data_IF_263776144303
#
_entry.id   IF_263776144303
#
_cell.length_a   1.000
_cell.length_b   1.000
_cell.length_c   1.000
_cell.angle_alpha   90.00
_cell.angle_beta   90.00
_cell.angle_gamma   90.00
#
_symmetry.space_group_name_H-M   'P 1'
#
loop_
_entity.id
_entity.type
_entity.pdbx_description
1 polymer ?
#
# COMPACT_ATOMS: atom_id res chain seq x y z
N UNK A 1 -34.41 34.25 -27.79
CA UNK A 1 -33.53 34.19 -27.02
C UNK A 1 -34.02 34.21 -25.69
N UNK A 2 -34.21 32.91 -24.58
CA UNK A 2 -34.33 33.65 -22.98
C UNK A 2 -33.43 33.84 -22.38
N UNK A 3 -33.85 34.98 -21.83
CA UNK A 3 -32.63 35.58 -20.84
C UNK A 3 -31.68 34.45 -19.83
N UNK A 4 -30.62 34.19 -19.78
CA UNK A 4 -29.73 33.22 -18.76
C UNK A 4 -30.64 33.31 -17.37
N UNK A 5 -30.77 34.85 -16.93
CA UNK A 5 -31.42 35.45 -15.69
C UNK A 5 -32.52 34.73 -15.08
N UNK A 6 -33.43 34.46 -16.20
CA UNK A 6 -34.93 33.93 -15.74
C UNK A 6 -33.92 32.22 -15.25
N UNK A 7 -33.81 31.57 -15.18
CA UNK A 7 -32.99 30.66 -14.56
C UNK A 7 -32.20 30.45 -13.51
N UNK A 8 -32.19 31.23 -13.24
CA UNK A 8 -30.98 32.06 -12.10
C UNK A 8 -31.59 31.17 -10.38
N UNK A 9 -33.16 31.48 -10.64
CA UNK A 9 -34.14 30.75 -9.21
C UNK A 9 -34.06 29.14 -9.68
N UNK A 10 -34.25 28.60 -10.96
CA UNK A 10 -34.14 27.17 -10.95
C UNK A 10 -32.68 26.70 -10.78
N UNK A 11 -31.65 27.57 -10.85
CA UNK A 11 -30.27 27.12 -10.51
C UNK A 11 -29.82 26.55 -9.42
N UNK A 12 -30.40 28.10 -8.61
CA UNK A 12 -30.51 27.74 -7.03
C UNK A 12 -31.42 27.00 -6.41
N UNK A 13 -32.60 26.81 -7.01
CA UNK A 13 -33.50 25.60 -6.41
C UNK A 13 -32.72 23.99 -6.84
N UNK A 14 -32.22 23.99 -7.81
CA UNK A 14 -31.46 23.09 -8.36
C UNK A 14 -30.15 22.88 -6.81
N UNK A 15 -28.97 23.56 -7.10
CA UNK A 15 -28.34 23.36 -5.65
C UNK A 15 -28.71 23.28 -4.59
N UNK A 16 -29.56 23.56 -4.25
CA UNK A 16 -30.53 23.59 -2.91
C UNK A 16 -31.23 21.53 -2.53
N UNK A 17 -31.49 21.40 -3.75
CA UNK A 17 -32.23 19.92 -4.02
C UNK A 17 -33.77 19.82 -3.79
N UNK A 18 -34.18 21.34 -3.82
CA UNK A 18 -35.73 21.28 -3.77
C UNK A 18 -36.31 21.43 -5.62
N UNK A 19 -35.61 21.04 -5.98
CA UNK A 19 -36.43 20.59 -7.73
C UNK A 19 -37.67 19.35 -7.28
N UNK A 20 -37.84 18.75 -8.74
CA UNK A 20 -38.98 17.56 -8.06
C UNK A 20 -38.31 16.74 -9.57
N UNK A 21 -37.81 15.13 -8.67
CA UNK A 21 -37.50 14.62 -9.93
C UNK A 21 -37.44 14.66 -11.19
N UNK A 22 -38.91 15.44 -11.74
CA UNK A 22 -39.42 15.40 -13.40
C UNK A 22 -38.01 16.78 -13.49
N UNK A 23 -38.24 18.09 -12.63
CA UNK A 23 -37.61 19.50 -13.25
C UNK A 23 -36.35 19.29 -12.98
N UNK A 24 -35.65 18.48 -12.38
CA UNK A 24 -34.33 17.70 -12.02
C UNK A 24 -34.00 17.39 -13.49
N UNK A 25 -34.39 16.48 -14.21
CA UNK A 25 -33.84 15.58 -15.46
C UNK A 25 -34.35 16.95 -16.91
N UNK A 26 -35.57 17.70 -16.40
CA UNK A 26 -35.37 18.67 -17.43
C UNK A 26 -34.08 20.24 -17.33
N UNK A 27 -34.20 20.01 -16.67
CA UNK A 27 -33.19 21.62 -16.11
C UNK A 27 -31.08 20.68 -16.43
N UNK A 28 -31.12 18.89 -16.50
CA UNK A 28 -29.80 18.65 -16.43
C UNK A 28 -30.00 18.28 -18.14
N UNK A 29 -30.93 18.07 -18.71
CA UNK A 29 -31.10 18.13 -20.65
C UNK A 29 -30.69 19.75 -21.10
N UNK A 30 -31.79 20.75 -20.24
CA UNK A 30 -31.22 22.13 -20.86
C UNK A 30 -29.70 22.44 -20.30
N UNK A 31 -29.14 22.39 -19.35
CA UNK A 31 -27.33 22.25 -18.93
C UNK A 31 -26.70 21.32 -20.02
N UNK A 32 -27.15 20.19 -20.32
CA UNK A 32 -26.17 19.61 -21.84
C UNK A 32 -26.42 20.45 -22.71
N UNK A 33 -27.74 21.36 -23.62
CA UNK A 33 -27.63 21.85 -24.57
C UNK A 33 -27.16 23.17 -24.69
N UNK A 34 -27.59 23.67 -23.20
CA UNK A 34 -26.60 25.26 -23.31
C UNK A 34 -25.36 25.38 -22.51
N UNK A 35 -24.21 25.60 -22.96
CA UNK A 35 -22.95 25.73 -22.39
C UNK A 35 -22.72 27.12 -21.54
N UNK A 36 -23.40 28.26 -21.87
CA UNK A 36 -23.77 29.37 -20.75
C UNK A 36 -23.98 29.58 -19.71
N UNK A 37 -25.65 28.51 -19.67
CA UNK A 37 -26.20 27.71 -18.71
C UNK A 37 -25.42 26.92 -17.76
N UNK A 38 -24.55 26.07 -18.03
CA UNK A 38 -23.31 25.24 -17.63
C UNK A 38 -22.22 26.29 -16.55
N UNK A 39 -22.24 27.49 -17.24
CA UNK A 39 -20.95 28.33 -16.64
C UNK A 39 -21.78 28.78 -15.52
N UNK A 40 -22.62 29.03 -15.57
CA UNK A 40 -23.56 30.12 -14.69
C UNK A 40 -23.57 28.73 -13.30
N UNK A 41 -24.52 27.79 -13.93
CA UNK A 41 -24.23 26.86 -12.24
C UNK A 41 -22.70 26.74 -12.06
N UNK A 42 -21.54 26.41 -12.31
CA UNK A 42 -20.20 26.75 -11.88
C UNK A 42 -20.05 27.58 -11.04
N UNK A 43 -20.43 28.84 -11.42
CA UNK A 43 -20.35 30.50 -11.19
C UNK A 43 -21.28 30.41 -9.57
N UNK A 44 -22.10 29.41 -9.22
CA UNK A 44 -22.57 29.24 -8.17
C UNK A 44 -22.83 28.23 -7.57
N UNK A 45 -21.70 27.57 -7.77
CA UNK A 45 -21.29 26.27 -7.34
C UNK A 45 -19.86 26.67 -6.54
N UNK A 46 -19.16 27.55 -7.58
CA UNK A 46 -17.88 28.27 -6.72
C UNK A 46 -18.12 29.15 -5.44
N UNK A 47 -19.03 30.11 -5.52
CA UNK A 47 -19.89 30.92 -4.67
C UNK A 47 -20.66 29.56 -3.38
N UNK A 48 -21.37 29.18 -3.51
CA UNK A 48 -22.05 28.11 -1.84
C UNK A 48 -20.66 27.55 -1.64
N UNK A 49 -19.59 26.85 -2.14
CA UNK A 49 -18.32 26.37 -2.11
C UNK A 49 -17.32 26.92 -0.91
N UNK A 50 -17.01 28.06 -1.60
CA UNK A 50 -16.73 29.15 -0.88
C UNK A 50 -17.55 29.96 0.49
N UNK A 51 -18.53 29.85 0.35
CA UNK A 51 -19.15 30.08 1.74
C UNK A 51 -19.14 29.21 2.71
N UNK A 52 -19.17 27.46 2.18
CA UNK A 52 -19.63 26.15 2.73
C UNK A 52 -17.87 26.16 3.36
N UNK A 53 -17.04 26.44 2.87
CA UNK A 53 -15.84 26.77 3.38
C UNK A 53 -15.23 27.12 3.98
N UNK A 54 -15.76 28.36 4.85
CA UNK A 54 -15.71 29.36 5.85
C UNK A 54 -15.84 28.64 7.76
N UNK A 55 -16.91 27.55 7.72
CA UNK A 55 -17.53 26.60 8.45
C UNK A 55 -17.18 25.56 8.43
N UNK A 56 -15.71 25.70 9.15
CA UNK A 56 -14.93 24.42 9.79
C UNK A 56 -15.70 24.40 11.32
N UNK A 57 -16.70 23.21 10.92
CA UNK A 57 -17.65 22.33 11.93
C UNK A 57 -16.65 21.64 12.27
N UNK A 58 -15.82 21.06 13.02
CA UNK A 58 -15.21 20.35 13.42
C UNK A 58 -16.31 18.53 13.26
N UNK A 59 -15.65 18.12 12.56
CA UNK A 59 -16.31 16.79 12.55
C UNK A 59 -16.32 15.79 14.02
N UNK A 60 -17.60 15.35 14.56
CA UNK A 60 -17.73 14.74 15.29
C UNK A 60 -16.69 13.49 15.20
N UNK A 61 -15.73 13.33 16.63
CA UNK A 61 -14.95 11.60 16.55
C UNK A 61 -15.59 10.27 16.05
N UNK A 62 -16.86 10.39 15.90
CA UNK A 62 -17.64 9.00 15.50
C UNK A 62 -17.69 9.26 13.75
N UNK A 63 -17.84 10.46 13.12
CA UNK A 63 -18.24 10.86 12.04
C UNK A 63 -17.37 9.81 10.66
N UNK A 64 -16.13 9.93 11.21
CA UNK A 64 -15.10 9.37 10.83
C UNK A 64 -15.66 7.98 10.52
N UNK A 65 -16.18 7.08 11.55
CA UNK A 65 -16.08 5.93 11.47
C UNK A 65 -17.32 5.72 10.65
N UNK A 66 -18.43 6.37 11.07
CA UNK A 66 -19.53 5.96 10.06
C UNK A 66 -19.65 6.54 8.24
N UNK A 67 -18.99 7.42 8.17
CA UNK A 67 -18.51 7.68 7.05
C UNK A 67 -17.54 6.58 6.61
N UNK A 68 -16.44 5.51 7.21
CA UNK A 68 -15.72 4.49 6.67
C UNK A 68 -16.73 3.26 6.46
N UNK A 69 -17.46 3.24 7.61
CA UNK A 69 -18.76 2.07 7.42
C UNK A 69 -19.61 2.10 6.73
N UNK A 70 -19.88 3.29 6.27
CA UNK A 70 -20.82 3.92 5.12
C UNK A 70 -19.98 3.04 2.99
N UNK A 71 -18.98 3.61 3.58
CA UNK A 71 -18.01 3.40 2.33
C UNK A 71 -17.49 1.94 2.32
N UNK A 72 -17.18 1.17 3.17
CA UNK A 72 -17.23 0.05 2.90
C UNK A 72 -18.79 -1.24 2.67
N UNK A 73 -19.94 -0.71 3.23
CA UNK A 73 -21.13 -1.09 2.54
C UNK A 73 -21.53 -0.69 1.18
N UNK A 74 -20.92 0.42 0.68
CA UNK A 74 -20.92 0.24 -1.20
C UNK A 74 -19.97 -0.64 -1.55
N UNK A 75 -19.60 -1.57 -1.09
CA UNK A 75 -18.93 -2.41 -2.30
C UNK A 75 -17.19 -2.26 -2.51
N UNK A 76 -17.05 -1.55 -1.82
CA UNK A 76 -15.40 -0.79 -2.37
C UNK A 76 -14.46 -1.87 -1.42
N UNK A 77 -14.87 -3.57 -2.05
CA UNK A 77 -13.54 -4.11 -1.27
C UNK A 77 -12.50 -4.06 -2.41
N UNK A 78 -11.61 -3.27 -1.47
CA UNK A 78 -10.10 -3.59 -2.70
C UNK A 78 -9.81 -4.96 -2.88
N UNK A 79 -9.91 -5.35 -4.21
CA UNK A 79 -9.65 -6.30 -4.59
C UNK A 79 -8.24 -6.43 -4.08
N UNK A 80 -8.39 -7.75 -3.18
CA UNK A 80 -7.26 -8.39 -2.41
C UNK A 80 -6.55 -8.74 -3.89
N UNK A 81 -5.13 -7.70 -4.16
CA UNK A 81 -4.48 -7.85 -5.41
C UNK A 81 -2.94 -8.93 -4.66
N UNK A 82 -3.72 -9.98 -4.67
CA UNK A 82 -2.22 -11.36 -4.23
C UNK A 82 -1.13 -10.82 -5.00
N UNK A 83 -1.47 -10.55 -6.56
CA UNK A 83 -0.11 -9.66 -7.32
C UNK A 83 0.85 -8.59 -6.71
N UNK A 84 0.08 -7.55 -5.79
CA UNK A 84 0.61 -7.29 -4.91
C UNK A 84 1.81 -7.49 -4.16
N UNK A 85 1.14 -8.55 -3.40
CA UNK A 85 2.09 -9.38 -1.94
C UNK A 85 3.08 -9.91 -2.59
N UNK A 86 2.97 -10.66 -3.96
CA UNK A 86 4.25 -11.14 -4.62
C UNK A 86 5.17 -10.36 -5.10
N UNK A 87 4.76 -8.86 -5.24
CA UNK A 87 5.85 -8.55 -6.06
C UNK A 87 6.69 -7.59 -4.75
N UNK A 88 5.29 -7.19 -3.71
CA UNK A 88 6.58 -6.45 -2.42
C UNK A 88 7.15 -8.15 -1.97
N UNK A 89 7.21 -9.24 -2.03
CA UNK A 89 7.70 -9.90 -1.48
C UNK A 89 9.29 -10.14 -2.55
N UNK A 90 8.94 -10.43 -4.23
CA UNK A 90 10.23 -10.64 -4.90
C UNK A 90 11.35 -9.52 -4.72
N UNK A 91 10.48 -7.93 -4.45
CA UNK A 91 11.54 -7.32 -4.32
C UNK A 91 12.36 -6.81 -3.27
N UNK A 92 11.61 -7.71 -1.86
CA UNK A 92 12.47 -7.45 -0.85
C UNK A 92 13.65 -9.21 -0.85
N UNK A 93 13.22 -9.90 -1.37
CA UNK A 93 14.03 -11.20 -1.80
C UNK A 93 15.45 -10.29 -2.87
N UNK A 94 15.13 -9.92 -3.49
CA UNK A 94 16.14 -9.43 -4.33
C UNK A 94 16.73 -8.23 -3.86
N UNK A 95 16.01 -7.39 -3.17
CA UNK A 95 16.79 -6.09 -2.56
C UNK A 95 17.59 -6.94 -1.09
N UNK A 96 17.43 -8.05 -0.18
CA UNK A 96 18.14 -8.59 0.36
C UNK A 96 19.45 -9.39 -0.24
N UNK A 97 19.29 -10.18 -1.17
CA UNK A 97 20.58 -10.58 -1.74
C UNK A 97 21.09 -9.85 -2.79
N UNK A 98 20.94 -8.32 -3.01
CA UNK A 98 21.23 -7.06 -3.62
C UNK A 98 22.32 -6.58 -2.89
N UNK A 99 21.90 -6.29 -1.20
CA UNK A 99 22.46 -5.84 -0.11
C UNK A 99 23.72 -6.74 0.07
N UNK A 100 23.58 -8.60 0.20
CA UNK A 100 24.28 -9.37 1.03
C UNK A 100 25.73 -9.64 -0.36
N UNK A 101 25.36 -9.30 -1.31
CA UNK A 101 26.43 -9.32 -2.60
C UNK A 101 27.40 -8.27 -2.30
N UNK A 102 26.87 -7.22 -1.79
CA UNK A 102 27.63 -5.65 -1.87
C UNK A 102 28.74 -6.31 -0.51
N UNK A 103 28.34 -6.90 0.43
CA UNK A 103 29.31 -7.17 1.64
C UNK A 103 30.28 -7.97 1.16
N UNK A 104 31.59 -8.19 1.24
CA UNK A 104 32.52 -9.42 1.36
C UNK A 104 32.28 -9.86 2.76
N UNK A 105 32.05 -10.44 2.98
CA UNK A 105 31.66 -11.37 4.41
C UNK A 105 32.38 -11.84 4.50
N UNK A 106 33.73 -11.36 4.87
CA UNK A 106 34.65 -11.15 5.65
C UNK A 106 34.64 -10.48 6.71
N UNK A 107 33.50 -11.07 7.75
CA UNK A 107 33.71 -10.64 8.97
C UNK A 107 35.02 -11.04 9.80
N UNK A 108 35.95 -9.80 9.48
CA UNK A 108 36.99 -9.68 9.99
C UNK A 108 36.79 -10.21 11.73
N UNK A 109 36.76 -10.95 12.42
CA UNK A 109 36.44 -10.93 14.22
C UNK A 109 37.94 -10.35 14.44
N UNK A 110 37.76 -9.08 14.13
CA UNK A 110 39.33 -8.53 14.97
C UNK A 110 39.02 -8.87 16.80
N UNK A 111 39.08 -9.84 17.13
CA UNK A 111 39.47 -10.92 18.34
C UNK A 111 40.86 -9.34 18.93
N UNK A 112 40.58 -8.80 19.54
CA UNK A 112 41.77 -7.91 20.67
C UNK A 112 42.82 -9.12 20.90
N UNK A 113 43.53 -9.30 20.37
CA UNK A 113 45.07 -9.69 21.02
C UNK A 113 45.32 -9.47 22.18
N UNK A 114 44.38 -9.47 23.42
CA UNK A 114 44.96 -9.18 24.81
C UNK A 114 46.19 -10.39 24.86
N UNK A 115 47.55 -10.20 24.66
CA UNK A 115 48.90 -10.49 25.04
C UNK A 115 48.30 -10.48 26.60
N UNK A 116 48.20 -11.80 27.56
CA UNK A 116 48.44 -12.19 28.72
C UNK A 116 49.99 -12.36 29.19
N UNK A 117 50.67 -11.87 29.93
CA UNK A 117 52.12 -12.03 29.55
C UNK A 117 52.25 -13.11 30.48
N UNK A 118 51.89 -13.95 31.00
CA UNK A 118 52.02 -14.84 32.17
C UNK A 118 51.69 -16.41 32.11
N UNK A 119 51.14 -16.53 31.04
CA UNK A 119 50.25 -18.23 30.84
C UNK A 119 51.35 -18.82 29.74
N UNK A 120 52.81 -18.54 29.29
CA UNK A 120 53.28 -19.01 27.77
C UNK A 120 54.12 -20.08 29.24
N UNK A 121 54.37 -20.17 30.18
CA UNK A 121 55.78 -21.05 31.08
C UNK A 121 54.79 -22.54 31.32
N UNK A 122 53.73 -23.17 31.28
CA UNK A 122 53.14 -24.07 31.56
C UNK A 122 52.01 -25.22 30.74
N UNK A 123 52.27 -24.71 29.40
CA UNK A 123 51.74 -25.30 28.66
C UNK A 123 52.64 -26.39 27.26
N UNK A 124 52.47 -27.30 27.75
CA UNK A 124 53.51 -27.43 26.48
C UNK A 124 52.48 -27.50 24.84
N UNK A 125 53.86 -27.23 23.92
CA UNK A 125 53.39 -26.30 23.01
C UNK A 125 52.58 -26.73 21.55
N UNK A 126 51.65 -27.95 22.08
CA UNK A 126 50.23 -28.41 21.58
C UNK A 126 49.06 -27.51 21.57
N UNK A 127 49.17 -26.18 21.34
CA UNK A 127 48.22 -25.62 20.97
C UNK A 127 46.84 -26.51 20.41
N UNK A 128 46.13 -26.37 20.94
CA UNK A 128 44.22 -27.43 20.24
C UNK A 128 43.89 -25.76 19.63
N UNK A 129 44.73 -26.33 18.15
CA UNK A 129 44.09 -25.67 16.64
C UNK A 129 43.20 -26.25 16.75
N UNK A 130 41.72 -25.49 17.06
CA UNK A 130 40.74 -25.48 16.70
C UNK A 130 40.30 -24.93 15.40
N UNK A 131 41.47 -24.68 14.64
CA UNK A 131 40.88 -23.98 13.02
C UNK A 131 40.30 -25.29 12.24
N UNK A 132 39.46 -25.46 12.42
CA UNK A 132 38.17 -26.30 11.35
C UNK A 132 37.97 -25.42 11.13
N UNK A 133 38.13 -25.02 9.91
CA UNK A 133 37.91 -23.88 8.79
C UNK A 133 36.63 -24.27 8.25
N UNK A 134 35.61 -24.28 8.77
CA UNK A 134 34.21 -24.03 8.17
C UNK A 134 34.18 -23.13 7.40
N UNK A 135 34.20 -23.65 5.87
CA UNK A 135 34.13 -22.57 4.93
C UNK A 135 32.57 -22.05 5.11
N UNK A 136 32.81 -20.96 5.58
CA UNK A 136 31.31 -19.99 6.01
C UNK A 136 30.61 -19.63 4.66
N UNK A 137 31.48 -19.79 3.66
CA UNK A 137 30.60 -19.73 2.00
C UNK A 137 29.87 -21.36 1.91
N UNK A 138 30.36 -22.25 2.06
CA UNK A 138 29.31 -23.62 2.15
C UNK A 138 27.80 -23.57 3.17
N UNK A 139 28.72 -23.23 4.31
CA UNK A 139 27.33 -22.88 5.27
C UNK A 139 26.17 -21.61 4.75
N UNK A 140 26.72 -20.32 4.51
CA UNK A 140 26.03 -19.60 3.75
C UNK A 140 25.35 -20.06 2.63
N UNK A 141 25.46 -20.45 1.67
CA UNK A 141 25.00 -21.06 0.67
C UNK A 141 23.95 -22.44 1.15
N UNK A 142 24.42 -23.07 2.04
CA UNK A 142 22.97 -24.25 2.66
C UNK A 142 22.00 -23.42 2.90
N UNK A 143 22.34 -22.51 3.48
CA UNK A 143 21.41 -21.97 4.71
C UNK A 143 20.73 -21.08 3.79
N UNK A 144 20.67 -20.50 2.59
CA UNK A 144 20.41 -19.30 1.41
C UNK A 144 19.36 -20.44 0.83
N UNK A 145 19.84 -21.79 0.49
CA UNK A 145 19.43 -22.69 -0.46
C UNK A 145 18.06 -23.35 0.68
N UNK A 146 18.33 -23.33 1.83
CA UNK A 146 17.16 -23.96 2.18
C UNK A 146 16.09 -22.80 2.60
N UNK A 147 16.38 -21.58 3.20
CA UNK A 147 15.81 -20.76 3.10
C UNK A 147 14.74 -20.07 1.77
N UNK A 148 15.06 -20.80 0.20
CA UNK A 148 14.63 -20.30 -0.79
C UNK A 148 13.77 -21.22 -1.17
N UNK A 149 14.20 -22.85 -0.79
CA UNK A 149 13.24 -23.73 -1.00
C UNK A 149 12.22 -23.87 0.20
N UNK A 150 12.33 -23.46 1.49
CA UNK A 150 11.23 -22.50 2.54
C UNK A 150 10.40 -21.97 1.76
N UNK A 151 10.78 -20.80 1.04
CA UNK A 151 10.28 -20.02 0.47
C UNK A 151 9.07 -20.23 -0.54
N UNK A 152 9.73 -21.18 -1.62
CA UNK A 152 9.16 -21.71 -2.57
C UNK A 152 7.91 -22.78 -2.36
N UNK A 153 8.49 -23.16 -1.13
CA UNK A 153 7.03 -24.26 -0.22
C UNK A 153 5.93 -23.44 0.47
N UNK A 154 6.43 -22.05 0.87
CA UNK A 154 5.37 -21.36 1.54
C UNK A 154 4.81 -20.57 0.07
N UNK A 155 5.49 -20.41 -0.68
CA UNK A 155 4.13 -19.50 -2.18
C UNK A 155 4.04 -20.73 -3.02
N UNK A 156 4.10 -21.88 -2.74
CA UNK A 156 3.12 -22.97 -3.14
C UNK A 156 1.45 -23.35 -2.54
N UNK A 157 2.26 -23.51 -1.35
CA UNK A 157 1.20 -23.49 0.07
C UNK A 157 0.40 -22.31 -0.12
N UNK A 158 0.88 -20.86 0.47
CA UNK A 158 0.31 -20.02 0.45
C UNK A 158 -0.62 -19.27 -0.60
N UNK A 159 0.09 -19.04 -2.40
CA UNK A 159 -0.20 -18.80 -3.38
C UNK A 159 -0.80 -19.74 -4.27
N UNK A 160 -0.13 -20.78 -4.61
CA UNK A 160 -0.68 -21.40 -5.61
C UNK A 160 -2.09 -22.38 -5.49
N UNK A 161 -1.90 -23.14 -4.24
CA UNK A 161 -3.09 -24.11 -3.39
C UNK A 161 -4.17 -22.99 -3.79
N UNK A 162 -4.48 -21.67 -2.76
CA UNK A 162 -5.66 -20.92 -2.74
C UNK A 162 -6.04 -20.41 -4.50
N UNK A 163 -4.90 -20.40 -5.33
CA UNK A 163 -5.74 -19.65 -6.89
C UNK A 163 -6.12 -21.45 -7.16
N UNK A 164 -5.96 -22.55 -7.53
CA UNK A 164 -6.48 -23.23 -8.05
C UNK A 164 -7.54 -23.66 -7.56
N UNK A 165 -7.67 -23.01 -5.59
CA UNK A 165 -9.34 -23.90 -5.70
C UNK A 165 -10.31 -23.11 -5.70
N UNK A 166 -9.79 -21.96 -6.06
CA UNK A 166 -11.12 -20.43 -6.59
C UNK A 166 -11.19 -20.89 -7.75
N UNK A 167 -10.22 -21.41 -8.46
CA UNK A 167 -11.28 -21.82 -9.99
C UNK A 167 -11.59 -23.13 -10.07
N UNK A 168 -11.26 -24.02 -9.11
CA UNK A 168 -12.60 -25.44 -9.45
C UNK A 168 -13.73 -24.82 -8.67
N UNK A 169 -14.05 -24.33 -8.06
CA UNK A 169 -15.39 -23.34 -7.26
C UNK A 169 -16.58 -22.63 -8.34
N UNK A 170 -15.29 -21.93 -9.70
CA UNK A 170 -16.15 -21.39 -10.77
C UNK A 170 -16.88 -21.72 -11.51
N UNK A 171 -16.74 -23.08 -11.42
CA UNK A 171 -17.02 -23.72 -12.79
C UNK A 171 -17.80 -24.88 -11.99
#
# INVERSE_FOLDING_TARGET
MKNIEEYDDLLWSYLDNSLSSKEKKELETKLSENKALSLRLEEFKSLTNFTKKNILATPSERFTQIVMSKIDDLGFQPKKSHWLLVITVIMTVIGCSFYISQYDTTMQLNLPSYELPLLESYLPSEGLNFTKNINLDIVSKVLLYSVTFLGLLLFDRAILKPYFKSRRLAS
#
